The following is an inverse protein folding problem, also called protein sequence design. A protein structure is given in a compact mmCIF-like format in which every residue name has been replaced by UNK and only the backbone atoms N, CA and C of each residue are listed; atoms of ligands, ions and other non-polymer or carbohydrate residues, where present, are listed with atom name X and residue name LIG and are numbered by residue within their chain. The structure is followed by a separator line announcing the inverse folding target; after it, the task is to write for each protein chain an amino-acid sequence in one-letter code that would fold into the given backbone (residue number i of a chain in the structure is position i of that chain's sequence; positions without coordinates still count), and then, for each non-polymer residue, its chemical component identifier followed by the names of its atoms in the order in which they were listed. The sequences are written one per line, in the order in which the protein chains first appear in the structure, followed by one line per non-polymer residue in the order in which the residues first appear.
data_IF_084492206595
#
_entry.id   IF_084492206595
#
_cell.length_a   1.000
_cell.length_b   1.000
_cell.length_c   1.000
_cell.angle_alpha   90.00
_cell.angle_beta   90.00
_cell.angle_gamma   90.00
#
_symmetry.space_group_name_H-M   'P 1'
#
loop_
_entity.id
_entity.type
_entity.pdbx_description
1 polymer ?
#
# COMPACT_ATOMS: atom_id res chain seq x y z
N UNK A 1 1.87 19.85 -1.05
CA UNK A 1 0.62 19.17 -0.09
C UNK A 1 -0.18 19.66 0.65
N UNK A 2 -1.53 19.74 -0.14
CA UNK A 2 -3.27 20.20 0.60
C UNK A 2 -2.48 20.40 2.62
N UNK A 3 -2.42 21.07 3.58
CA UNK A 3 -2.85 21.08 4.84
C UNK A 3 -4.32 20.58 5.10
N UNK A 4 -4.50 19.37 5.74
CA UNK A 4 -4.96 18.72 6.52
C UNK A 4 -6.50 20.25 7.51
N UNK A 5 -7.52 20.30 6.85
CA UNK A 5 -8.37 21.31 7.83
C UNK A 5 -8.63 20.83 9.22
N UNK A 6 -8.14 19.60 9.36
CA UNK A 6 -8.31 19.15 10.67
C UNK A 6 -6.84 19.60 11.89
N UNK A 7 -5.76 19.36 11.31
CA UNK A 7 -4.74 19.00 12.17
C UNK A 7 -3.61 20.41 11.69
N UNK A 8 -4.26 21.08 10.33
CA UNK A 8 -3.07 21.72 9.86
C UNK A 8 -2.09 21.10 9.36
N UNK A 9 -1.83 19.74 9.42
CA UNK A 9 -0.74 19.18 9.36
C UNK A 9 -0.82 18.22 7.38
N UNK A 10 0.43 18.72 6.71
CA UNK A 10 0.04 18.63 5.34
C UNK A 10 -0.46 16.93 5.28
N UNK A 11 -1.86 16.56 4.16
CA UNK A 11 -2.32 15.93 4.60
C UNK A 11 -1.78 15.24 3.07
N UNK A 12 -1.60 13.08 2.92
CA UNK A 12 -1.78 12.95 1.64
C UNK A 12 -2.83 12.86 1.02
N UNK A 13 -2.69 12.88 -0.30
CA UNK A 13 -3.73 13.09 -1.41
C UNK A 13 -4.71 12.12 -1.71
N UNK A 14 -4.02 10.89 -1.25
CA UNK A 14 -4.92 9.62 -1.33
C UNK A 14 -4.48 8.43 -0.15
N UNK A 15 -5.39 6.90 -0.01
CA UNK A 15 -4.60 6.52 0.75
C UNK A 15 -3.00 5.89 0.57
N UNK A 16 -2.69 4.86 1.32
CA UNK A 16 -1.50 4.06 1.51
C UNK A 16 -1.35 3.41 0.54
N UNK A 17 -2.36 2.94 -0.21
CA UNK A 17 -2.48 1.61 -0.95
C UNK A 17 -2.12 2.23 -2.09
N UNK A 18 -3.18 3.39 -2.79
CA UNK A 18 -2.68 3.91 -4.10
C UNK A 18 -1.63 4.51 -3.91
N UNK A 19 -1.09 5.41 -3.20
CA UNK A 19 0.56 5.94 -3.15
C UNK A 19 1.59 4.81 -3.43
N UNK A 20 1.02 3.86 -2.95
CA UNK A 20 2.60 2.83 -2.89
C UNK A 20 2.16 1.92 -4.55
N UNK A 21 1.00 1.67 -5.34
CA UNK A 21 0.50 1.02 -6.58
C UNK A 21 1.29 2.27 -7.22
N UNK A 22 0.74 3.50 -7.27
CA UNK A 22 1.82 4.78 -8.34
C UNK A 22 2.97 4.99 -7.92
N UNK A 23 3.79 4.55 -6.65
CA UNK A 23 5.30 4.63 -6.16
C UNK A 23 5.82 3.37 -7.28
N UNK A 24 5.12 1.66 -7.15
CA UNK A 24 6.21 0.71 -7.81
C UNK A 24 5.88 1.07 -9.13
N UNK A 25 4.93 1.79 -10.18
CA UNK A 25 4.91 2.07 -11.56
C UNK A 25 5.67 2.83 -11.93
N UNK A 26 5.88 4.00 -11.12
CA UNK A 26 6.93 5.17 -11.33
C UNK A 26 8.43 4.47 -10.97
N UNK A 27 8.43 3.71 -10.25
CA UNK A 27 9.59 3.00 -10.26
C UNK A 27 10.50 1.78 -10.78
N UNK A 28 8.99 1.47 -11.63
CA UNK A 28 8.84 0.00 -12.83
C UNK A 28 9.02 -0.90 -11.81
N UNK A 29 8.50 -1.32 -10.69
CA UNK A 29 8.50 -2.50 -9.59
C UNK A 29 6.93 -3.04 -10.20
N UNK A 30 7.89 -4.45 -10.72
CA UNK A 30 6.11 -5.20 -10.49
C UNK A 30 5.61 -5.46 -9.83
N UNK A 31 4.15 -5.61 -9.29
CA UNK A 31 3.21 -5.58 -7.75
C UNK A 31 1.98 -6.17 -8.72
N UNK A 32 1.72 -7.00 -7.16
CA UNK A 32 0.42 -7.65 -7.04
C UNK A 32 -0.36 -7.21 -5.39
N UNK A 33 -1.68 -7.15 -5.31
CA UNK A 33 -1.79 -7.36 -4.10
C UNK A 33 -1.72 -8.09 -3.26
N UNK A 34 -1.15 -8.27 -1.85
CA UNK A 34 -0.91 -8.97 -1.19
C UNK A 34 -1.86 -10.17 -1.09
N UNK A 35 -1.46 -11.30 -0.33
CA UNK A 35 -3.11 -12.72 -0.59
C UNK A 35 -3.50 -12.61 0.14
N UNK A 36 -3.82 -12.05 1.34
CA UNK A 36 -5.10 -11.39 2.24
C UNK A 36 -5.92 -10.71 1.40
N UNK A 37 -5.62 -9.65 0.48
CA UNK A 37 -6.32 -8.65 -0.24
C UNK A 37 -6.84 -9.57 -1.61
N UNK A 38 -6.03 -10.27 -2.11
CA UNK A 38 -6.17 -11.53 -3.18
C UNK A 38 -7.55 -12.23 -2.87
N UNK A 39 -7.40 -13.14 -1.85
CA UNK A 39 -8.30 -13.56 -0.99
C UNK A 39 -9.71 -12.70 -0.93
N UNK A 40 -9.71 -11.75 0.04
CA UNK A 40 -10.49 -10.60 0.14
C UNK A 40 -11.57 -10.36 -1.09
N UNK A 41 -10.89 -10.30 -2.07
CA UNK A 41 -11.74 -9.82 -3.45
C UNK A 41 -11.91 -10.89 -4.22
N UNK A 42 -11.67 -11.99 -4.24
CA UNK A 42 -12.01 -12.88 -4.69
C UNK A 42 -13.61 -13.68 -3.91
N UNK A 43 -13.91 -12.72 -3.24
CA UNK A 43 -14.83 -13.75 -1.72
C UNK A 43 -14.69 -14.60 -0.80
N UNK A 44 -13.79 -15.19 -1.30
CA UNK A 44 -12.79 -16.72 -0.54
C UNK A 44 -12.63 -16.32 1.14
N UNK A 45 -12.36 -14.94 1.80
CA UNK A 45 -12.66 -14.97 2.75
C UNK A 45 -13.64 -13.50 3.61
N UNK A 46 -14.02 -13.81 4.14
CA UNK A 46 -14.90 -12.48 5.16
C UNK A 46 -13.74 -11.60 5.69
N UNK A 47 -12.49 -11.95 5.77
CA UNK A 47 -11.78 -11.48 6.93
C UNK A 47 -11.26 -9.90 5.53
N UNK A 48 -11.92 -8.81 6.19
CA UNK A 48 -11.35 -7.42 5.87
C UNK A 48 -9.39 -7.26 6.30
N UNK A 49 -8.97 -7.43 4.95
CA UNK A 49 -7.38 -6.92 5.04
C UNK A 49 -7.72 -5.46 6.17
N UNK A 50 -6.61 -5.36 6.99
CA UNK A 50 -6.38 -4.42 7.73
C UNK A 50 -5.07 -3.29 7.59
N UNK A 51 -3.83 -4.50 7.09
CA UNK A 51 -2.32 -3.85 6.01
C UNK A 51 -2.28 -3.91 4.90
N UNK A 52 -1.57 -2.78 4.49
CA UNK A 52 -1.74 -2.20 3.52
C UNK A 52 0.03 -3.58 2.91
N UNK A 53 -0.73 -4.44 1.90
CA UNK A 53 0.36 -5.14 1.63
C UNK A 53 0.14 -5.82 0.16
N UNK A 54 1.81 -6.24 -0.66
CA UNK A 54 1.72 -5.99 -2.16
C UNK A 54 2.60 -7.38 -2.02
N UNK A 55 2.65 -8.20 -2.74
CA UNK A 55 3.71 -8.65 -3.85
C UNK A 55 4.34 -8.10 -4.13
N UNK A 56 5.54 -8.37 -4.12
CA UNK A 56 6.61 -7.72 -5.15
C UNK A 56 7.34 -8.74 -5.90
N UNK A 57 6.76 -10.24 -5.88
CA UNK A 57 7.90 -11.18 -6.44
C UNK A 57 7.85 -11.12 -8.15
N UNK A 58 9.30 -11.39 -8.29
CA UNK A 58 10.21 -11.98 -8.01
C UNK A 58 10.93 -11.24 -7.10
N UNK A 59 10.45 -9.80 -7.01
CA UNK A 59 11.71 -8.37 -6.84
C UNK A 59 12.12 -8.46 -5.70
N UNK A 60 12.59 -8.82 -4.24
CA UNK A 60 12.32 -8.46 -3.15
C UNK A 60 13.00 -6.70 -3.00
N UNK A 61 12.02 -6.02 -2.18
CA UNK A 61 12.03 -5.01 -1.66
C UNK A 61 12.69 -4.94 -0.35
N UNK A 62 13.83 -4.01 -0.14
CA UNK A 62 14.18 -3.25 1.03
C UNK A 62 13.48 -2.13 2.10
N UNK A 63 13.09 -1.59 0.77
CA UNK A 63 13.07 0.12 1.13
C UNK A 63 12.24 0.24 1.81
N UNK A 64 11.58 1.15 3.05
CA UNK A 64 10.75 1.60 3.69
C UNK A 64 9.73 2.64 2.91
N UNK A 65 8.46 2.50 2.80
CA UNK A 65 7.59 3.57 2.40
C UNK A 65 6.72 3.21 3.26
N UNK A 66 6.27 4.81 3.54
CA UNK A 66 5.83 4.79 4.85
C UNK A 66 4.85 6.41 4.24
N UNK A 67 3.53 6.98 4.87
CA UNK A 67 3.08 7.82 4.76
C UNK A 67 2.38 8.30 6.30
N UNK A 68 2.40 9.24 7.13
CA UNK A 68 2.58 9.50 8.34
C UNK A 68 2.67 8.02 9.45
N UNK A 69 1.73 7.36 9.88
CA UNK A 69 1.93 6.29 10.52
C UNK A 69 1.56 4.61 9.75
N UNK A 70 0.77 4.70 8.16
CA UNK A 70 0.89 3.66 7.48
C UNK A 70 2.45 3.37 6.75
N UNK A 71 2.59 2.22 7.03
CA UNK A 71 3.54 1.60 6.59
C UNK A 71 3.29 0.50 5.43
N UNK A 72 3.83 0.59 4.13
CA UNK A 72 3.49 -1.14 3.24
C UNK A 72 4.40 -2.30 3.88
N UNK A 73 3.83 -3.11 3.82
CA UNK A 73 4.23 -4.20 3.88
C UNK A 73 4.49 -5.22 2.48
N UNK A 74 5.75 -5.93 2.74
CA UNK A 74 5.93 -6.89 1.19
C UNK A 74 5.27 -7.78 1.69
N UNK A 75 4.93 -8.69 0.74
CA UNK A 75 5.54 -10.23 0.49
C UNK A 75 6.08 -10.96 -0.32
N UNK A 76 6.37 -12.06 -0.81
CA UNK A 76 7.47 -12.93 -1.65
C UNK A 76 7.35 -14.05 -1.89
#
# INVERSE_FOLDING_TARGET
ATPSRLSGQPAPRQTLDVLAAETFDRLGIAWRQGKAQQLYNAGLTTQVPWRTIFDTSPRRISRRLEVGKGVVEYEN
#
